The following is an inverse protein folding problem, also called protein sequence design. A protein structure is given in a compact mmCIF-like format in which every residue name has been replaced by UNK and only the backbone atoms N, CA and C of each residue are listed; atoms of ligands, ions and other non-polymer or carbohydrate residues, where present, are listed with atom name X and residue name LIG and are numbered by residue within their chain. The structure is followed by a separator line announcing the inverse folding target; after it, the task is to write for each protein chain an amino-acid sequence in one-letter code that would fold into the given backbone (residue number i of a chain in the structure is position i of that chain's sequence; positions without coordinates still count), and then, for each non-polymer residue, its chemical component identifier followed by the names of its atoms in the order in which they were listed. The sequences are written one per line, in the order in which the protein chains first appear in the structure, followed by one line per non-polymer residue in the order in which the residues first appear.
data_IF_304758678781
#
_entry.id   IF_304758678781
#
_cell.length_a   1.000
_cell.length_b   1.000
_cell.length_c   1.000
_cell.angle_alpha   90.00
_cell.angle_beta   90.00
_cell.angle_gamma   90.00
#
_symmetry.space_group_name_H-M   'P 1'
#
loop_
_entity.id
_entity.type
_entity.pdbx_description
1 polymer ?
#
# COMPACT_ATOMS: atom_id res chain seq x y z
N UNK A 1 2.54 1.43 -8.52
CA UNK A 1 2.28 0.89 -7.05
C UNK A 1 1.53 -0.22 -7.00
N UNK A 2 1.89 -0.83 -5.72
CA UNK A 2 1.65 -1.77 -5.46
C UNK A 2 -0.03 -1.21 -4.28
N UNK A 3 -1.61 -2.06 -5.21
CA UNK A 3 -2.35 -1.32 -4.53
C UNK A 3 -2.92 -2.97 -3.32
N UNK A 4 -3.25 -3.03 -2.22
CA UNK A 4 -3.61 -3.65 -1.64
C UNK A 4 -5.03 -3.29 -0.98
N UNK A 5 -6.33 -4.04 -1.36
CA UNK A 5 -7.08 -4.09 -1.15
C UNK A 5 -7.61 -5.00 0.31
N UNK A 6 -8.51 -3.98 1.32
CA UNK A 6 -8.83 -4.34 2.50
C UNK A 6 -10.40 -3.88 3.01
N UNK A 7 -10.63 -5.02 3.90
CA UNK A 7 -12.07 -4.06 4.94
C UNK A 7 -11.74 -3.02 5.30
N UNK A 8 -12.66 -2.47 5.82
CA UNK A 8 -12.66 -0.98 6.85
C UNK A 8 -11.98 -1.12 8.26
N UNK A 9 -12.51 -2.23 8.80
CA UNK A 9 -11.53 -2.51 9.98
C UNK A 9 -10.17 -3.24 10.10
N UNK A 10 -9.65 -4.07 8.64
CA UNK A 10 -8.32 -4.31 8.43
C UNK A 10 -7.63 -3.13 8.33
N UNK A 11 -7.83 -2.10 7.88
CA UNK A 11 -7.14 -0.49 7.98
C UNK A 11 -7.08 -0.21 8.84
N UNK A 12 -8.10 0.07 9.79
CA UNK A 12 -8.12 0.27 10.69
C UNK A 12 -6.81 -0.29 11.85
N UNK A 13 -7.09 -1.22 11.94
CA UNK A 13 -6.46 -2.49 12.60
C UNK A 13 -4.30 -1.75 12.05
N UNK A 14 -4.41 -1.60 10.92
CA UNK A 14 -3.47 -1.50 10.40
C UNK A 14 -2.82 -0.40 10.63
N UNK A 15 -3.44 0.85 10.73
CA UNK A 15 -3.18 1.99 11.39
C UNK A 15 -2.82 2.10 13.04
N UNK A 16 -3.41 1.25 13.83
CA UNK A 16 -3.27 1.27 14.94
C UNK A 16 -1.93 0.46 15.22
N UNK A 17 -1.64 -0.74 14.58
CA UNK A 17 -0.07 -1.51 14.36
C UNK A 17 0.81 -0.27 14.24
N UNK A 18 0.45 0.39 13.09
CA UNK A 18 1.43 1.72 12.65
C UNK A 18 1.48 2.59 13.94
N UNK A 19 0.59 3.13 14.05
CA UNK A 19 1.22 3.94 15.14
C UNK A 19 1.41 3.27 17.08
N UNK A 20 1.32 1.79 17.15
CA UNK A 20 1.75 1.66 18.21
C UNK A 20 3.32 1.01 17.71
N UNK A 21 3.53 1.07 16.67
CA UNK A 21 4.94 0.67 16.79
C UNK A 21 6.42 1.65 16.76
N UNK A 22 5.56 2.69 17.19
CA UNK A 22 7.29 3.54 17.58
C UNK A 22 7.54 4.12 16.33
N UNK A 23 8.00 3.31 15.34
CA UNK A 23 8.99 4.15 14.15
C UNK A 23 8.54 5.73 13.74
N UNK A 24 7.73 5.91 13.94
CA UNK A 24 7.26 7.67 13.21
C UNK A 24 6.62 7.41 12.31
N UNK A 25 6.57 6.24 11.44
CA UNK A 25 6.06 6.21 10.15
C UNK A 25 4.90 6.43 9.98
N UNK A 26 3.93 6.92 9.51
CA UNK A 26 2.60 6.94 9.15
C UNK A 26 2.11 6.22 7.70
N UNK A 27 1.16 5.02 7.68
CA UNK A 27 0.05 4.42 6.29
C UNK A 27 -0.41 5.68 6.01
N UNK A 28 -0.45 5.63 4.99
CA UNK A 28 -1.88 6.11 4.01
C UNK A 28 -2.58 5.27 3.74
N UNK A 29 -4.02 5.49 4.18
CA UNK A 29 -5.11 4.85 3.36
C UNK A 29 -6.09 5.57 2.27
N UNK A 30 -6.67 4.60 1.54
CA UNK A 30 -8.27 5.09 0.90
C UNK A 30 -9.12 4.12 1.19
N UNK A 31 -9.89 5.63 1.32
CA UNK A 31 -11.50 4.90 1.91
C UNK A 31 -12.30 5.02 0.81
N UNK A 32 -12.85 4.47 -0.31
CA UNK A 32 -13.92 4.37 -1.12
C UNK A 32 -15.49 3.99 -0.55
N UNK A 33 -16.23 5.31 -0.67
CA UNK A 33 -17.63 5.08 -0.33
C UNK A 33 -18.96 4.89 -1.53
N UNK A 34 -19.11 4.11 -0.99
CA UNK A 34 -20.70 3.73 -1.99
C UNK A 34 -21.52 4.64 -3.05
N UNK A 35 -21.99 4.50 -4.02
CA UNK A 35 -22.58 5.89 -4.50
C UNK A 35 -23.85 5.89 -3.74
N UNK A 36 -24.67 4.99 -3.20
CA UNK A 36 -25.92 5.71 -2.59
C UNK A 36 -25.56 6.57 -1.05
N UNK A 37 -24.13 6.80 -1.05
CA UNK A 37 -23.51 7.77 0.46
C UNK A 37 -23.98 9.49 0.33
N UNK A 38 -24.16 9.38 -1.75
CA UNK A 38 -24.22 10.99 -1.57
C UNK A 38 -25.62 11.30 -2.16
N UNK A 39 -25.98 12.27 -2.61
CA UNK A 39 -26.90 13.09 -2.91
C UNK A 39 -27.43 13.12 -4.30
N UNK A 40 -26.36 13.16 -5.31
CA UNK A 40 -25.89 12.29 -6.38
C UNK A 40 -24.75 11.22 -7.08
N UNK A 41 -24.63 10.90 -8.04
CA UNK A 41 -23.76 9.57 -8.00
C UNK A 41 -22.46 10.82 -8.76
N UNK A 42 -21.18 10.21 -8.05
CA UNK A 42 -20.18 10.95 -8.19
C UNK A 42 -19.16 9.69 -8.85
N UNK A 43 -18.37 10.10 -9.57
CA UNK A 43 -16.84 9.44 -10.09
C UNK A 43 -16.13 8.71 -8.50
N UNK A 44 -15.40 7.60 -8.99
CA UNK A 44 -14.81 6.73 -8.03
C UNK A 44 -13.94 7.74 -7.04
N UNK A 45 -13.24 8.79 -8.08
CA UNK A 45 -11.84 9.85 -7.28
C UNK A 45 -12.71 10.15 -5.88
N UNK A 46 -13.94 11.05 -6.82
CA UNK A 46 -14.97 12.43 -5.90
C UNK A 46 -15.67 11.49 -4.70
N UNK A 47 -15.56 9.81 -4.58
CA UNK A 47 -15.92 9.65 -3.04
C UNK A 47 -14.85 8.61 -2.63
N UNK A 48 -13.64 8.83 -2.94
CA UNK A 48 -12.34 8.05 -2.54
C UNK A 48 -11.92 9.54 -1.55
N UNK A 49 -11.36 8.97 -0.42
CA UNK A 49 -10.69 9.81 0.77
C UNK A 49 -9.40 8.98 1.10
N UNK A 50 -8.79 10.07 1.22
CA UNK A 50 -6.82 9.67 1.31
C UNK A 50 -7.18 10.18 3.15
N UNK A 51 -6.50 9.24 3.87
CA UNK A 51 -6.53 9.02 5.38
C UNK A 51 -5.37 8.37 5.73
N UNK A 52 -5.08 9.40 6.60
CA UNK A 52 -3.70 8.64 7.42
C UNK A 52 -3.66 7.96 9.25
N UNK A 53 -2.65 7.39 8.99
CA UNK A 53 -2.89 6.91 10.43
C UNK A 53 -2.37 7.94 11.26
N UNK A 54 -1.60 8.80 11.34
CA UNK A 54 -1.34 10.22 11.91
C UNK A 54 -2.93 10.63 12.34
N UNK A 55 -3.72 10.10 12.44
CA UNK A 55 -4.92 10.63 12.72
C UNK A 55 -5.09 9.95 14.33
N UNK A 56 -6.02 11.20 15.31
CA UNK A 56 -6.12 11.07 16.56
C UNK A 56 -6.80 9.47 17.11
N UNK A 57 -7.79 9.10 15.80
CA UNK A 57 -8.59 7.74 16.31
C UNK A 57 -7.99 6.66 16.84
N UNK A 58 -6.47 6.57 15.45
CA UNK A 58 -5.74 5.41 15.34
C UNK A 58 -4.84 5.52 16.55
N UNK A 59 -4.41 6.32 16.83
CA UNK A 59 -2.91 6.85 17.65
C UNK A 59 -3.12 6.45 19.72
N UNK A 60 -2.03 5.78 20.09
CA UNK A 60 -2.60 5.27 21.56
C UNK A 60 -2.51 6.60 22.38
N UNK A 61 -3.64 6.76 23.84
CA UNK A 61 -3.20 7.33 24.60
C UNK A 61 -3.81 9.18 24.27
N UNK A 62 -4.00 9.40 23.44
CA UNK A 62 -5.27 10.28 22.43
C UNK A 62 -6.43 10.91 23.60
N UNK A 63 -6.29 12.41 23.79
CA UNK A 63 -7.76 12.42 23.75
C UNK A 63 -8.66 12.83 23.05
N UNK A 64 -9.76 12.37 22.78
CA UNK A 64 -10.83 12.85 22.04
C UNK A 64 -10.66 11.65 20.40
N UNK A 65 -11.22 11.92 19.79
CA UNK A 65 -11.70 11.48 18.33
C UNK A 65 -11.75 12.01 17.12
N UNK A 66 -10.91 11.67 16.20
CA UNK A 66 -11.03 12.40 14.68
C UNK A 66 -10.60 11.51 13.84
N UNK A 67 -11.12 11.44 13.00
CA UNK A 67 -10.84 11.07 11.26
C UNK A 67 -10.38 12.27 10.48
N UNK A 68 -9.16 12.86 10.52
CA UNK A 68 -9.33 14.09 9.25
C UNK A 68 -8.88 13.05 7.98
N UNK A 69 -9.77 13.78 6.93
CA UNK A 69 -9.09 13.03 5.46
C UNK A 69 -9.73 14.18 4.15
N UNK A 70 -8.87 13.50 2.94
CA UNK A 70 -9.01 14.60 1.86
C UNK A 70 -9.68 14.06 0.70
N UNK A 71 -10.52 14.34 0.13
CA UNK A 71 -11.43 13.37 -1.41
C UNK A 71 -9.83 13.71 -1.99
N UNK A 72 -9.80 12.28 -2.85
CA UNK A 72 -8.62 12.11 -3.64
C UNK A 72 -8.83 13.18 -5.04
N UNK A 73 -10.00 13.59 -5.47
CA UNK A 73 -10.10 14.59 -7.12
C UNK A 73 -9.53 15.97 -6.10
N UNK A 74 -9.23 15.76 -4.35
CA UNK A 74 -8.73 17.40 -4.02
C UNK A 74 -10.67 18.53 -4.01
N UNK A 75 -11.98 17.95 -4.09
CA UNK A 75 -12.37 19.00 -3.93
C UNK A 75 -12.84 19.24 -2.54
N UNK A 76 -12.58 18.24 -1.96
CA UNK A 76 -12.70 18.17 -0.18
C UNK A 76 -12.11 17.90 0.53
N UNK A 77 -11.43 19.12 1.07
CA UNK A 77 -10.11 19.17 1.68
C UNK A 77 -10.22 19.21 3.42
N UNK A 78 -9.24 17.72 4.21
CA UNK A 78 -9.57 17.92 5.41
C UNK A 78 -10.93 18.05 6.13
N UNK A 79 -11.90 16.92 5.64
CA UNK A 79 -12.78 17.09 6.05
C UNK A 79 -12.81 15.79 7.40
N UNK A 80 -14.35 16.46 8.06
CA UNK A 80 -13.87 15.38 9.80
C UNK A 80 -14.44 14.20 9.37
N UNK A 81 -14.17 13.26 8.95
CA UNK A 81 -14.79 12.32 7.90
C UNK A 81 -15.51 11.13 9.60
N UNK A 82 -15.20 10.96 10.18
CA UNK A 82 -15.86 10.50 11.05
C UNK A 82 -17.24 10.97 11.75
N UNK A 83 -17.83 12.19 11.35
CA UNK A 83 -18.90 12.51 11.81
C UNK A 83 -19.89 12.22 10.37
N UNK A 84 -19.42 11.55 9.50
CA UNK A 84 -19.97 11.26 8.05
C UNK A 84 -20.55 9.93 7.96
N UNK A 85 -19.15 8.91 8.36
CA UNK A 85 -19.27 7.80 8.21
C UNK A 85 -20.33 6.79 9.03
N UNK A 86 -20.81 5.71 8.56
CA UNK A 86 -22.10 4.85 8.88
C UNK A 86 -21.21 3.89 9.97
N UNK A 87 -19.84 3.66 9.55
CA UNK A 87 -19.08 2.74 10.27
C UNK A 87 -18.50 3.65 11.53
N UNK A 88 -18.51 5.04 11.67
CA UNK A 88 -18.06 5.78 12.83
C UNK A 88 -19.08 6.52 13.62
N UNK A 89 -19.05 7.63 13.59
CA UNK A 89 -19.91 8.72 14.65
C UNK A 89 -21.29 9.54 13.08
N UNK A 90 -21.35 8.80 12.47
CA UNK A 90 -22.29 9.26 10.66
C UNK A 90 -23.54 8.52 11.19
N UNK A 91 -23.58 7.74 12.16
CA UNK A 91 -25.43 7.14 12.85
C UNK A 91 -25.59 6.16 11.20
N UNK A 92 -27.28 5.58 11.58
CA UNK A 92 -27.40 4.53 10.31
C UNK A 92 -27.47 5.15 9.20
N UNK A 93 -27.43 6.52 8.59
CA UNK A 93 -27.93 7.18 7.55
C UNK A 93 -26.19 7.42 6.89
N UNK A 94 -25.01 7.40 7.57
CA UNK A 94 -23.82 8.16 7.03
C UNK A 94 -23.43 7.15 6.13
N UNK A 95 -22.18 7.67 5.68
CA UNK A 95 -21.70 7.17 4.54
C UNK A 95 -20.75 5.56 4.41
N UNK A 96 -21.71 5.08 3.60
CA UNK A 96 -20.94 3.41 3.68
C UNK A 96 -20.29 3.45 3.27
N UNK A 97 -18.75 2.25 3.58
CA UNK A 97 -17.63 2.09 2.93
C UNK A 97 -17.89 1.14 2.09
N UNK A 98 -17.49 1.01 0.43
CA UNK A 98 -17.45 0.26 -0.22
C UNK A 98 -16.44 -1.07 -0.14
N UNK A 99 -15.35 -0.14 0.49
CA UNK A 99 -13.84 -1.17 -0.37
C UNK A 99 -12.98 -0.05 0.44
N UNK A 100 -11.83 -0.54 1.20
CA UNK A 100 -10.81 0.56 1.40
C UNK A 100 -9.44 -0.27 0.87
N UNK A 101 -8.47 0.37 0.57
CA UNK A 101 -6.53 0.13 0.24
C UNK A 101 -5.67 0.62 0.80
N UNK A 102 -4.69 0.12 0.74
CA UNK A 102 -3.40 1.19 0.70
C UNK A 102 -2.76 1.26 -0.50
N UNK A 103 -1.90 2.25 -0.86
CA UNK A 103 -1.33 2.62 -1.90
C UNK A 103 0.46 2.48 -1.58
N UNK A 104 0.88 1.11 -1.62
CA UNK A 104 2.55 1.69 -1.76
C UNK A 104 3.12 1.92 -2.99
N UNK A 105 3.81 3.42 -2.28
CA UNK A 105 4.93 3.81 -3.94
C UNK A 105 5.45 2.93 -4.64
N UNK A 106 5.14 2.94 -5.89
CA UNK A 106 6.39 2.09 -6.44
C UNK A 106 7.55 2.16 -5.95
N UNK A 107 8.20 1.18 -5.92
CA UNK A 107 9.87 1.26 -6.18
C UNK A 107 10.24 2.08 -7.42
N UNK A 108 11.00 3.02 -7.16
CA UNK A 108 11.66 3.90 -8.37
C UNK A 108 12.56 3.34 -8.66
N UNK A 109 12.95 2.87 -10.05
CA UNK A 109 14.11 2.52 -10.16
C UNK A 109 15.33 3.11 -10.04
N UNK A 110 16.44 3.55 -9.63
CA UNK A 110 17.24 4.14 -9.24
C UNK A 110 18.26 3.97 -10.23
N UNK A 111 18.73 3.22 -10.01
CA UNK A 111 19.84 2.16 -10.32
C UNK A 111 19.41 0.18 -10.93
N UNK A 112 20.05 0.05 -11.99
CA UNK A 112 19.88 -1.05 -12.63
C UNK A 112 21.41 -1.82 -13.03
N UNK A 113 21.52 -2.81 -12.12
CA UNK A 113 22.73 -4.05 -12.12
C UNK A 113 21.75 -4.90 -12.64
N UNK A 114 22.82 -5.20 -13.87
CA UNK A 114 22.22 -6.61 -14.45
C UNK A 114 23.60 -7.51 -15.05
N UNK A 115 23.66 -8.54 -15.06
CA UNK A 115 24.26 -9.93 -14.95
C UNK A 115 23.93 -10.91 -13.74
N UNK A 116 24.70 -12.17 -14.25
CA UNK A 116 25.24 -13.17 -13.25
C UNK A 116 25.27 -12.74 -12.19
N UNK A 117 24.46 -12.96 -11.18
CA UNK A 117 24.95 -13.16 -9.74
C UNK A 117 24.97 -14.25 -8.71
N UNK A 118 26.32 -13.67 -7.46
CA UNK A 118 26.20 -14.50 -6.54
C UNK A 118 25.39 -14.14 -5.13
N UNK A 119 24.66 -15.21 -4.54
CA UNK A 119 24.06 -14.81 -3.41
C UNK A 119 24.70 -15.55 -2.05
N UNK A 120 25.37 -14.51 -0.96
CA UNK A 120 26.00 -15.78 0.04
C UNK A 120 25.37 -14.86 1.22
N UNK A 121 25.67 -15.41 2.59
CA UNK A 121 25.86 -14.75 3.49
C UNK A 121 27.08 -14.29 3.90
N UNK A 122 27.25 -12.53 3.97
CA UNK A 122 28.28 -11.74 4.55
C UNK A 122 29.21 -11.13 5.80
N UNK A 123 28.32 -12.08 6.32
CA UNK A 123 28.68 -11.35 8.17
C UNK A 123 29.96 -11.74 8.52
N UNK A 124 30.66 -12.54 7.77
CA UNK A 124 31.83 -12.77 7.97
C UNK A 124 33.10 -12.67 7.15
N UNK A 125 34.39 -13.11 7.82
CA UNK A 125 35.40 -12.55 6.76
C UNK A 125 35.68 -13.29 5.35
N UNK A 126 34.65 -14.45 5.18
CA UNK A 126 34.25 -15.11 4.31
C UNK A 126 33.01 -15.61 3.90
N UNK A 127 32.49 -15.77 2.82
CA UNK A 127 31.24 -15.79 1.95
C UNK A 127 30.77 -17.36 2.96
N UNK A 128 29.71 -16.64 3.61
CA UNK A 128 29.03 -17.72 4.15
C UNK A 128 27.76 -18.54 3.09
N UNK A 129 27.22 -19.66 3.56
CA UNK A 129 25.86 -20.52 2.81
C UNK A 129 24.60 -19.31 3.51
N UNK A 130 23.93 -19.46 2.70
CA UNK A 130 22.48 -19.24 2.97
C UNK A 130 21.86 -20.11 3.94
N UNK A 131 20.91 -19.55 4.90
CA UNK A 131 19.92 -20.46 5.81
C UNK A 131 18.99 -21.22 4.48
N UNK A 132 18.38 -21.81 4.73
CA UNK A 132 16.99 -22.86 4.01
C UNK A 132 15.89 -22.06 4.02
N UNK A 133 15.70 -21.44 4.41
CA UNK A 133 14.69 -20.24 4.59
C UNK A 133 14.87 -19.09 3.41
N UNK A 134 16.74 -18.77 3.00
CA UNK A 134 17.35 -17.72 2.51
C UNK A 134 17.30 -18.25 1.34
N UNK A 135 17.35 -19.30 1.16
CA UNK A 135 17.41 -20.20 -0.48
C UNK A 135 16.04 -20.67 -1.28
N UNK A 136 15.00 -20.56 -0.39
CA UNK A 136 13.41 -20.98 -0.60
C UNK A 136 13.23 -19.46 -1.29
N UNK A 137 13.44 -18.41 -0.70
CA UNK A 137 12.94 -17.75 -0.77
C UNK A 137 13.54 -16.64 -1.95
N UNK A 138 14.78 -16.67 -1.89
CA UNK A 138 16.09 -16.02 -3.48
C UNK A 138 15.74 -16.72 -4.45
N UNK A 139 15.40 -18.10 -4.59
CA UNK A 139 14.98 -19.47 -5.82
C UNK A 139 13.69 -18.68 -6.04
N UNK A 140 12.81 -18.67 -5.26
CA UNK A 140 12.14 -17.54 -5.82
C UNK A 140 11.38 -16.55 -6.41
N UNK A 141 12.37 -15.81 -5.43
CA UNK A 141 12.48 -14.48 -5.88
C UNK A 141 13.31 -13.81 -7.30
N UNK A 142 14.47 -14.62 -7.16
CA UNK A 142 15.48 -14.85 -9.10
C UNK A 142 14.53 -15.72 -9.63
N UNK A 143 13.39 -16.75 -9.45
CA UNK A 143 13.29 -17.59 -10.30
C UNK A 143 13.17 -16.77 -11.90
N UNK A 144 12.57 -15.82 -11.97
CA UNK A 144 12.09 -15.64 -13.22
C UNK A 144 13.06 -14.09 -13.86
N UNK A 145 14.18 -13.44 -14.63
CA UNK A 145 14.65 -12.57 -14.46
C UNK A 145 14.17 -11.37 -14.95
N UNK A 146 13.88 -10.22 -14.45
CA UNK A 146 13.23 -9.41 -14.93
C UNK A 146 14.12 -8.45 -15.98
N UNK A 147 12.88 -8.36 -17.05
CA UNK A 147 13.16 -7.08 -18.01
C UNK A 147 12.97 -5.71 -17.86
N UNK A 148 13.80 -4.95 -18.03
CA UNK A 148 13.55 -3.30 -18.15
C UNK A 148 13.19 -2.50 -19.56
N UNK A 149 11.60 -2.12 -19.37
CA UNK A 149 11.32 -1.67 -20.17
C UNK A 149 10.66 0.13 -20.25
N UNK A 150 10.90 0.86 -21.50
CA UNK A 150 10.46 2.06 -20.90
C UNK A 150 9.38 2.85 -21.37
N UNK A 151 8.23 2.74 -20.73
CA UNK A 151 6.64 3.65 -20.66
C UNK A 151 6.93 4.83 -19.99
N UNK A 152 6.37 5.17 -21.12
CA UNK A 152 5.90 6.86 -20.81
C UNK A 152 7.02 8.07 -20.44
N UNK A 153 8.42 7.38 -20.99
CA UNK A 153 9.48 8.31 -20.09
C UNK A 153 10.21 7.18 -19.04
N UNK A 154 9.01 6.79 -18.14
CA UNK A 154 9.54 5.89 -16.91
C UNK A 154 9.88 4.53 -17.17
N UNK A 155 11.04 4.21 -16.43
CA UNK A 155 11.49 2.48 -16.48
C UNK A 155 10.85 1.63 -15.61
N UNK A 156 10.56 0.59 -15.99
CA UNK A 156 9.45 -0.26 -15.65
C UNK A 156 10.19 -1.63 -15.42
N UNK A 157 10.15 -2.27 -14.32
CA UNK A 157 11.17 -3.61 -14.36
C UNK A 157 9.88 -5.03 -14.21
N UNK A 158 9.80 -5.67 -15.57
CA UNK A 158 8.47 -6.90 -15.79
C UNK A 158 9.64 -8.18 -15.38
N UNK A 159 8.31 -9.08 -15.01
CA UNK A 159 9.21 -9.95 -14.26
C UNK A 159 9.11 -11.09 -16.59
N UNK A 160 9.80 -11.69 -16.93
CA UNK A 160 10.20 -12.24 -18.17
C UNK A 160 9.76 -13.73 -17.66
N UNK A 161 8.82 -14.48 -17.90
CA UNK A 161 8.59 -16.17 -18.34
C UNK A 161 8.68 -16.25 -19.54
N UNK A 162 9.61 -17.24 -20.29
CA UNK A 162 9.74 -17.88 -21.11
C UNK A 162 9.15 -18.51 -21.43
N UNK A 163 8.49 -18.78 -22.76
CA UNK A 163 7.19 -19.52 -22.82
C UNK A 163 7.67 -21.04 -23.74
N UNK A 164 9.48 -21.14 -23.57
CA UNK A 164 10.05 -21.98 -23.49
C UNK A 164 11.64 -22.22 -23.47
N UNK A 165 11.99 -23.29 -22.84
CA UNK A 165 13.42 -23.33 -22.03
C UNK A 165 14.42 -23.14 -23.18
N UNK A 166 14.18 -23.06 -24.31
CA UNK A 166 15.33 -22.52 -25.20
C UNK A 166 15.56 -20.64 -25.31
N UNK A 167 14.28 -20.52 -24.25
CA UNK A 167 14.61 -18.56 -24.15
C UNK A 167 15.09 -18.46 -22.62
N UNK A 168 15.05 -19.28 -21.80
CA UNK A 168 16.09 -19.42 -21.26
C UNK A 168 17.34 -19.43 -21.74
N UNK A 169 18.08 -18.00 -20.87
CA UNK A 169 19.56 -17.55 -21.55
C UNK A 169 20.56 -18.18 -20.71
#
# INVERSE_FOLDING_TARGET
DTVTEMTYNELTDAFEAAERDGTGKHLTGYIVFTKDSFDKPYPEEARTYVVSSNNKAFQPNMGGYSIYASCLDGSDPMVRLEAYMAAEHGGKDGWKVERCYTKEPGKEIIEIIAGTCFICDCRGESFGSLSDEQLKRYSKQFKYPEQFIRINGEICAVPFKPNEKSHER
#
